data_IF_520522280630
#
_entry.id   IF_520522280630
#
_cell.length_a   1.000
_cell.length_b   1.000
_cell.length_c   1.000
_cell.angle_alpha   90.00
_cell.angle_beta   90.00
_cell.angle_gamma   90.00
#
_symmetry.space_group_name_H-M   'P 1'
#
loop_
_entity.id
_entity.type
_entity.pdbx_description
1 polymer ?
#
# COMPACT_ATOMS: atom_id res chain seq x y z
N UNK A 1 25.65 -2.54 1.21
CA UNK A 1 24.46 -2.66 2.09
C UNK A 1 23.33 -1.40 1.98
N UNK A 2 22.61 -1.90 1.22
CA UNK A 2 21.44 -0.10 1.66
C UNK A 2 20.88 -0.53 2.69
N UNK A 3 20.53 0.43 3.24
CA UNK A 3 19.98 0.90 4.56
C UNK A 3 18.66 0.79 4.14
N UNK A 4 18.32 0.01 5.72
CA UNK A 4 16.49 -0.10 5.36
C UNK A 4 16.22 1.23 5.37
N UNK A 5 14.96 1.75 5.07
CA UNK A 5 14.14 2.66 4.99
C UNK A 5 13.99 3.01 6.31
N UNK A 6 13.49 4.01 6.98
CA UNK A 6 13.05 4.49 8.18
C UNK A 6 11.47 4.18 8.46
N UNK A 7 10.51 4.48 6.85
CA UNK A 7 9.81 3.80 7.19
C UNK A 7 8.81 2.46 7.20
N UNK A 8 9.83 1.50 7.10
CA UNK A 8 9.56 0.11 6.72
C UNK A 8 9.73 -0.36 8.55
N UNK A 9 10.05 0.57 8.95
CA UNK A 9 10.20 -0.27 10.78
C UNK A 9 9.18 0.63 11.19
N UNK A 10 8.57 2.09 10.93
CA UNK A 10 7.24 2.37 11.12
C UNK A 10 6.05 1.40 10.78
N UNK A 11 6.44 0.95 9.73
CA UNK A 11 4.82 0.09 8.65
C UNK A 11 5.70 -1.61 9.93
N UNK A 12 6.31 -1.94 9.75
CA UNK A 12 6.78 -3.19 10.60
C UNK A 12 5.57 -2.69 12.13
N UNK A 13 6.21 -1.66 12.72
CA UNK A 13 5.75 -1.39 14.26
C UNK A 13 4.06 -1.34 14.12
N UNK A 14 3.57 -0.51 13.25
CA UNK A 14 2.19 -0.58 13.01
C UNK A 14 1.38 -1.94 13.02
N UNK A 15 1.92 -2.60 12.08
CA UNK A 15 1.33 -3.85 12.10
C UNK A 15 1.22 -5.01 13.50
N UNK A 16 2.71 -4.68 13.65
CA UNK A 16 3.10 -5.81 15.55
C UNK A 16 1.74 -4.89 16.25
N UNK A 17 1.61 -3.73 16.33
CA UNK A 17 0.99 -3.11 17.36
C UNK A 17 -0.54 -3.06 17.18
N UNK A 18 -1.29 -2.47 15.77
CA UNK A 18 -2.45 -2.49 15.26
C UNK A 18 -3.05 -4.41 14.94
N UNK A 19 -2.18 -5.00 14.65
CA UNK A 19 -2.41 -6.30 14.00
C UNK A 19 -3.25 -6.40 13.28
N UNK A 20 -3.67 -5.91 12.55
CA UNK A 20 -4.69 -5.26 11.51
C UNK A 20 -5.38 -6.72 10.70
N UNK A 21 -6.91 -6.59 10.63
CA UNK A 21 -7.50 -7.89 10.34
C UNK A 21 -7.10 -8.26 8.95
N UNK A 22 -7.51 -6.71 8.71
CA UNK A 22 -6.87 -6.18 6.58
C UNK A 22 -6.20 -5.20 6.57
N UNK A 23 -5.19 -5.47 5.64
CA UNK A 23 -4.28 -4.73 5.27
C UNK A 23 -4.63 -4.53 3.61
N UNK A 24 -3.87 -3.29 3.20
CA UNK A 24 -3.92 -3.35 1.72
C UNK A 24 -2.35 -2.06 1.43
N UNK A 25 -2.23 -2.45 0.35
CA UNK A 25 -0.70 -1.62 -0.32
C UNK A 25 -1.06 -1.60 -1.37
N UNK A 26 -0.91 -0.18 -2.12
CA UNK A 26 -0.76 0.12 -3.53
C UNK A 26 0.51 0.50 -3.49
N UNK A 27 0.95 0.08 -5.23
CA UNK A 27 2.47 -0.12 -5.25
C UNK A 27 3.20 -1.21 -4.58
N UNK A 28 3.67 -2.21 -4.89
CA UNK A 28 4.00 -3.52 -4.53
C UNK A 28 5.44 -3.51 -4.65
N UNK A 29 5.47 -3.55 -5.76
CA UNK A 29 6.85 -3.81 -6.50
C UNK A 29 7.88 -4.95 -6.29
N UNK A 30 8.78 -5.13 -5.55
CA UNK A 30 9.33 -6.56 -5.22
C UNK A 30 8.67 -7.19 -3.82
N UNK A 31 7.34 -6.34 -2.69
CA UNK A 31 6.85 -6.87 -1.79
C UNK A 31 7.85 -7.01 -0.40
N UNK A 32 8.58 -6.17 -1.03
CA UNK A 32 9.42 -5.57 0.41
C UNK A 32 8.41 -5.14 2.05
N UNK A 33 7.56 -3.93 1.37
CA UNK A 33 6.68 -3.80 2.58
C UNK A 33 5.69 -4.99 2.81
N UNK A 34 5.03 -5.51 1.51
CA UNK A 34 4.07 -6.27 1.63
C UNK A 34 4.58 -7.21 2.65
N UNK A 35 5.54 -7.97 2.74
CA UNK A 35 6.08 -9.06 3.29
C UNK A 35 6.12 -8.97 5.24
N UNK A 36 5.82 -7.37 5.74
CA UNK A 36 5.83 -7.30 6.79
C UNK A 36 4.61 -7.50 7.51
N UNK A 37 3.54 -7.68 6.98
CA UNK A 37 2.16 -8.08 7.42
C UNK A 37 2.44 -9.36 7.97
N UNK A 38 1.93 -9.97 9.20
CA UNK A 38 1.66 -10.95 9.64
C UNK A 38 0.81 -12.22 8.93
N UNK A 39 1.12 -13.00 9.83
CA UNK A 39 0.71 -14.31 9.17
C UNK A 39 -1.36 -14.13 8.94
N UNK A 40 -1.84 -13.51 10.23
CA UNK A 40 -3.20 -13.67 10.20
C UNK A 40 -3.71 -12.50 9.68
N UNK A 41 -3.11 -11.49 9.55
CA UNK A 41 -3.61 -10.49 8.45
C UNK A 41 -3.95 -10.69 7.02
N UNK A 42 -4.94 -10.67 6.66
CA UNK A 42 -5.66 -10.19 5.15
C UNK A 42 -5.02 -9.85 4.65
N UNK A 43 -4.31 -9.95 3.68
CA UNK A 43 -3.21 -8.53 2.90
C UNK A 43 -3.67 -8.73 1.46
N UNK A 44 -3.75 -7.97 0.66
CA UNK A 44 -4.13 -7.34 -0.45
C UNK A 44 -2.74 -5.82 -1.03
N UNK A 45 -2.21 -6.64 -1.97
CA UNK A 45 -1.08 -5.82 -3.01
C UNK A 45 -1.84 -5.64 -4.38
N UNK A 46 -1.64 -4.24 -4.55
CA UNK A 46 -2.37 -4.29 -5.74
C UNK A 46 -0.85 -3.86 -6.64
N UNK A 47 -0.45 -3.98 -7.39
CA UNK A 47 0.58 -3.32 -8.44
C UNK A 47 0.07 -3.64 -9.66
N UNK A 48 0.44 -3.15 -11.18
CA UNK A 48 0.62 -3.50 -12.33
C UNK A 48 1.64 -3.93 -12.35
N UNK A 49 2.83 -4.07 -12.30
CA UNK A 49 3.38 -4.88 -12.39
C UNK A 49 4.44 -5.45 -11.50
N UNK A 50 3.73 -6.78 -10.14
CA UNK A 50 4.43 -6.76 -9.52
C UNK A 50 5.64 -7.68 -10.04
N UNK A 51 6.81 -7.48 -8.93
CA UNK A 51 8.15 -8.38 -9.11
C UNK A 51 8.30 -8.89 -7.85
N UNK A 52 7.68 -9.62 -7.02
CA UNK A 52 7.83 -10.82 -5.71
C UNK A 52 9.67 -11.02 -5.43
N UNK A 53 9.59 -10.62 -4.65
CA UNK A 53 10.79 -11.36 -4.52
C UNK A 53 11.07 -11.51 -2.95
N UNK A 54 10.04 -11.63 -2.11
CA UNK A 54 10.61 -11.95 -0.62
C UNK A 54 9.28 -12.76 -0.53
N UNK A 55 9.28 -13.83 0.45
CA UNK A 55 8.68 -14.58 0.63
C UNK A 55 6.95 -13.83 1.34
N UNK A 56 5.83 -14.46 0.70
CA UNK A 56 4.81 -13.53 1.63
C UNK A 56 3.40 -14.52 2.81
N UNK A 57 2.85 -14.10 3.37
CA UNK A 57 2.37 -15.07 3.88
C UNK A 57 1.36 -15.66 3.15
N UNK A 58 0.57 -16.86 3.59
CA UNK A 58 -0.78 -17.59 2.88
C UNK A 58 -1.93 -16.85 2.68
N UNK A 59 -1.97 -15.80 4.05
CA UNK A 59 -3.15 -14.56 3.71
C UNK A 59 -3.05 -13.51 2.44
N UNK A 60 -1.74 -13.52 1.06
CA UNK A 60 -1.78 -12.61 1.20
C UNK A 60 -2.19 -12.67 -0.33
N UNK A 61 -2.63 -12.13 -0.90
CA UNK A 61 -3.29 -11.87 -2.60
C UNK A 61 -2.42 -10.99 -3.07
N UNK A 62 -1.83 -10.85 -4.42
CA UNK A 62 -1.34 -9.73 -5.35
C UNK A 62 -2.09 -9.70 -6.35
N UNK A 63 -2.25 -8.47 -6.76
CA UNK A 63 -3.30 -8.55 -7.85
C UNK A 63 -2.61 -7.67 -8.93
N UNK A 64 -2.09 -8.21 -9.84
CA UNK A 64 -1.46 -7.55 -11.51
C UNK A 64 -2.21 -6.72 -12.00
N UNK A 65 -2.76 -5.83 -11.36
CA UNK A 65 -3.72 -4.53 -11.87
C UNK A 65 -3.71 -3.05 -11.48
N UNK A 66 -3.65 -2.16 -12.01
CA UNK A 66 -3.83 -0.53 -11.56
C UNK A 66 -4.99 -1.00 -10.34
N UNK A 67 -4.72 -0.16 -9.28
CA UNK A 67 -5.48 0.66 -8.38
C UNK A 67 -6.67 0.78 -8.77
N UNK A 68 -7.15 1.72 -10.01
CA UNK A 68 -8.60 2.19 -10.68
C UNK A 68 -9.22 1.14 -10.73
N UNK A 69 -8.42 0.12 -11.47
CA UNK A 69 -9.27 -1.04 -12.39
C UNK A 69 -9.29 -2.16 -11.16
N UNK A 70 -9.02 -2.12 -10.09
CA UNK A 70 -8.81 -3.42 -8.89
C UNK A 70 -10.34 -2.66 -8.36
N UNK A 71 -10.36 -1.36 -7.67
CA UNK A 71 -11.65 -0.84 -6.92
C UNK A 71 -12.77 -0.40 -7.96
N UNK A 72 -12.90 -0.26 -9.59
CA UNK A 72 -13.53 -0.62 -10.43
C UNK A 72 -14.47 -2.23 -10.65
N UNK A 73 -13.58 -2.88 -10.22
CA UNK A 73 -14.03 -4.23 -10.89
C UNK A 73 -14.63 -5.17 -9.37
N UNK A 74 -14.57 -4.24 -8.19
CA UNK A 74 -14.64 -5.29 -6.84
C UNK A 74 -15.52 -4.22 -5.98
N UNK A 75 -16.77 -5.29 -5.64
CA UNK A 75 -17.30 -4.39 -3.88
C UNK A 75 -15.98 -4.88 -2.92
N UNK A 76 -16.41 -3.77 -1.46
CA UNK A 76 -15.66 -4.21 -0.25
C UNK A 76 -15.93 -5.18 -0.12
N UNK A 77 -17.50 -5.67 0.01
CA UNK A 77 -18.14 -6.99 0.37
C UNK A 77 -17.38 -8.20 -0.10
N UNK A 78 -16.98 -8.26 -1.15
CA UNK A 78 -16.91 -9.50 -1.89
C UNK A 78 -15.28 -9.56 -2.14
N UNK A 79 -14.32 -8.70 -0.98
CA UNK A 79 -13.00 -9.13 -0.80
C UNK A 79 -12.97 -9.18 0.51
N UNK A 80 -13.37 -8.41 1.80
CA UNK A 80 -13.35 -7.66 3.26
C UNK A 80 -14.61 -8.61 3.76
N UNK A 81 -15.71 -9.31 2.95
CA UNK A 81 -16.73 -9.51 3.32
C UNK A 81 -17.40 -8.09 4.13
N UNK A 82 -17.74 -8.55 5.87
CA UNK A 82 -18.25 -7.30 6.86
C UNK A 82 -17.07 -6.27 7.12
N UNK A 83 -15.80 -6.86 7.15
CA UNK A 83 -14.73 -6.10 7.85
C UNK A 83 -14.09 -4.87 6.72
N UNK A 84 -13.51 -4.12 7.40
CA UNK A 84 -12.82 -3.03 6.40
C UNK A 84 -11.33 -2.91 6.67
N UNK A 85 -11.00 -1.93 6.03
CA UNK A 85 -9.50 -1.53 5.95
C UNK A 85 -9.24 -1.32 7.19
N UNK A 86 -8.33 -2.03 7.83
CA UNK A 86 -7.58 -1.34 9.29
C UNK A 86 -6.13 -0.48 8.80
N UNK A 87 -5.12 -1.28 7.92
CA UNK A 87 -4.36 -0.64 7.53
C UNK A 87 -4.16 -0.31 6.43
N UNK A 88 -3.46 0.61 5.66
CA UNK A 88 -3.43 1.30 4.41
C UNK A 88 -2.20 1.45 4.13
N UNK A 89 -1.21 1.31 3.01
CA UNK A 89 -0.19 2.09 2.61
C UNK A 89 -0.07 1.90 0.76
N UNK A 90 -0.14 3.51 0.62
CA UNK A 90 -0.03 4.14 -0.51
C UNK A 90 1.35 4.44 -1.28
N UNK A 91 1.98 3.24 -1.80
CA UNK A 91 3.69 3.78 -2.81
C UNK A 91 3.11 3.77 -4.43
N UNK A 92 2.52 4.10 -4.66
CA UNK A 92 1.99 3.75 -6.02
C UNK A 92 2.87 4.95 -7.12
N UNK A 93 1.80 5.55 -7.55
CA UNK A 93 2.44 6.62 -8.60
C UNK A 93 2.59 7.56 -7.80
N UNK A 94 3.63 8.70 -8.06
CA UNK A 94 4.16 9.79 -7.34
C UNK A 94 3.65 11.18 -7.72
N UNK A 95 2.56 10.77 -8.37
CA UNK A 95 1.90 11.89 -8.95
C UNK A 95 0.91 12.21 -8.21
N UNK A 96 0.06 13.57 -8.08
CA UNK A 96 -0.53 14.05 -6.54
C UNK A 96 -1.93 13.42 -7.19
N UNK A 97 -2.82 13.66 -8.45
CA UNK A 97 -3.65 13.31 -8.72
C UNK A 97 -3.80 11.77 -8.74
N UNK A 98 -3.15 11.01 -8.73
CA UNK A 98 -2.79 9.67 -8.49
C UNK A 98 -2.77 9.16 -7.30
N UNK A 99 -2.33 9.04 -6.63
CA UNK A 99 -2.20 9.45 -4.68
C UNK A 99 -3.42 9.87 -4.30
N UNK A 100 -4.08 10.62 -4.57
CA UNK A 100 -5.24 11.39 -4.28
C UNK A 100 -6.91 9.77 -4.69
N UNK A 101 -6.75 9.67 -5.72
CA UNK A 101 -7.93 8.90 -6.42
C UNK A 101 -7.15 7.64 -5.57
N UNK A 102 -6.01 7.37 -5.26
CA UNK A 102 -5.36 6.39 -4.27
C UNK A 102 -6.27 6.19 -2.92
N UNK A 103 -6.16 7.38 -2.50
CA UNK A 103 -6.34 7.79 -0.90
C UNK A 103 -7.78 7.26 -1.00
N UNK A 104 -8.94 8.35 -1.67
CA UNK A 104 -10.21 8.29 -1.77
C UNK A 104 -11.17 6.62 -2.31
N UNK A 105 -10.53 5.92 -3.22
CA UNK A 105 -11.03 4.83 -3.21
C UNK A 105 -10.83 4.04 -1.72
N UNK A 106 -9.34 3.85 -1.52
CA UNK A 106 -8.95 3.35 0.23
C UNK A 106 -9.85 3.70 1.31
N UNK A 107 -10.28 5.07 1.05
CA UNK A 107 -11.09 5.75 2.23
C UNK A 107 -12.39 4.96 2.26
N UNK A 108 -12.91 4.91 0.80
CA UNK A 108 -14.61 4.20 0.77
C UNK A 108 -14.57 3.11 1.27
N UNK A 109 -13.30 2.07 1.93
CA UNK A 109 -12.85 0.71 2.63
C UNK A 109 -12.58 0.71 3.49
N UNK A 110 -12.49 1.77 4.47
CA UNK A 110 -12.16 2.40 5.61
C UNK A 110 -13.08 2.21 6.31
N UNK A 111 -12.82 2.59 7.51
CA UNK A 111 -13.61 2.24 8.78
C UNK A 111 -12.85 3.77 9.86
N UNK A 112 -13.63 3.76 11.05
CA UNK A 112 -13.42 4.97 11.37
C UNK A 112 -11.63 4.75 12.40
N UNK A 113 -11.32 3.59 12.61
CA UNK A 113 -10.03 3.60 13.36
C UNK A 113 -8.71 2.94 12.11
N UNK A 114 -9.09 3.41 10.39
CA UNK A 114 -8.16 3.01 9.83
C UNK A 114 -6.98 3.65 9.61
N UNK A 115 -5.90 3.26 9.60
CA UNK A 115 -4.97 4.28 9.57
C UNK A 115 -4.12 3.98 8.18
N UNK A 116 -3.69 4.57 7.11
CA UNK A 116 -3.63 5.65 6.05
C UNK A 116 -2.00 5.97 6.06
N UNK A 117 -0.66 5.11 5.76
CA UNK A 117 0.51 6.02 5.39
C UNK A 117 0.34 6.29 3.75
N UNK A 118 1.02 6.97 3.90
CA UNK A 118 1.42 7.44 2.53
C UNK A 118 2.57 7.81 2.36
N UNK A 119 3.55 7.08 1.55
CA UNK A 119 4.96 7.65 0.90
C UNK A 119 5.32 8.67 -0.17
N UNK A 120 6.02 9.22 0.38
CA UNK A 120 6.81 10.30 -0.47
C UNK A 120 5.84 11.40 -0.65
N UNK A 121 5.38 12.17 0.45
CA UNK A 121 4.72 13.13 0.74
C UNK A 121 5.18 14.38 0.47
N UNK A 122 6.37 14.36 1.11
CA UNK A 122 7.32 15.46 1.78
C UNK A 122 8.59 15.72 0.56
N UNK A 123 8.29 16.69 -0.59
CA UNK A 123 9.87 16.69 -1.43
C UNK A 123 11.15 16.95 -0.71
N UNK A 124 11.70 16.17 -1.39
CA UNK A 124 13.18 16.59 -0.70
C UNK A 124 14.03 17.55 -1.15
N UNK A 125 13.50 18.24 -2.29
CA UNK A 125 13.77 19.44 -3.07
C UNK A 125 13.00 20.19 -4.01
N UNK A 126 13.39 21.37 -4.66
CA UNK A 126 12.59 21.65 -5.72
C UNK A 126 12.38 21.18 -7.16
N UNK A 127 12.88 19.66 -7.24
CA UNK A 127 13.49 19.41 -8.96
C UNK A 127 12.23 18.14 -8.40
N UNK A 128 12.15 17.59 -7.03
CA UNK A 128 11.17 16.79 -6.48
C UNK A 128 9.71 17.07 -6.96
N UNK A 129 9.03 18.33 -6.81
CA UNK A 129 8.17 19.15 -7.09
C UNK A 129 7.37 19.07 -8.26
N UNK A 130 8.29 18.38 -9.60
CA UNK A 130 8.36 18.89 -11.22
C UNK A 130 7.22 17.61 -11.78
N UNK A 131 6.56 17.56 -12.11
CA UNK A 131 5.43 16.59 -13.15
C UNK A 131 6.06 16.02 -13.36
N UNK A 132 7.43 15.75 -14.57
CA UNK A 132 8.45 15.07 -14.99
C UNK A 132 9.32 14.09 -14.03
N UNK A 133 9.28 13.02 -14.56
CA UNK A 133 10.38 11.92 -13.56
C UNK A 133 11.27 12.23 -13.67
N UNK A 134 11.95 12.95 -12.57
CA UNK A 134 13.62 12.86 -12.87
C UNK A 134 13.62 11.55 -11.77
N UNK A 135 14.33 10.59 -12.31
CA UNK A 135 15.42 9.38 -11.70
C UNK A 135 15.31 9.78 -10.50
N UNK A 136 14.78 9.04 -9.00
CA UNK A 136 15.38 9.64 -7.57
C UNK A 136 16.38 8.12 -7.89
N UNK A 137 17.57 8.52 -7.42
CA UNK A 137 18.59 7.29 -6.86
C UNK A 137 18.47 6.90 -5.43
#
# INVERSE_FOLDING_TARGET
MRAIPEYYYLLRELHLLLRPAHYLEIGVQYGESLCLAEPETQTIGIDPEPEIRHELTANTTVFPEKSDDFFAARKKEDVLGNGVIDLAFIDGMHLFESVLDDFIHVERWAGPHTIVLIHDTVPADALSVKRERHFYL
#
